data_IF_726640519320
#
_entry.id   IF_726640519320
#
_cell.length_a   1.000
_cell.length_b   1.000
_cell.length_c   1.000
_cell.angle_alpha   90.00
_cell.angle_beta   90.00
_cell.angle_gamma   90.00
#
_symmetry.space_group_name_H-M   'P 1'
#
loop_
_entity.id
_entity.type
_entity.pdbx_description
1 polymer ?
#
# COMPACT_ATOMS: atom_id res chain seq x y z
N UNK A 1 2.49 -30.79 21.14
CA UNK A 1 1.57 -29.62 21.47
C UNK A 1 2.15 -28.41 20.94
N UNK A 2 1.79 -27.55 19.94
CA UNK A 2 2.20 -26.67 19.84
C UNK A 2 1.44 -25.52 20.43
N UNK A 3 2.88 -24.29 20.97
CA UNK A 3 2.43 -23.37 21.66
C UNK A 3 1.33 -22.61 20.49
N UNK A 4 0.21 -22.41 20.47
CA UNK A 4 -0.82 -21.42 19.82
C UNK A 4 0.03 -19.92 19.99
N UNK A 5 0.88 -19.04 19.29
CA UNK A 5 1.61 -17.90 19.52
C UNK A 5 0.17 -16.90 19.43
N UNK A 6 -0.51 -16.62 20.56
CA UNK A 6 -0.94 -15.30 20.30
C UNK A 6 -1.11 -14.40 20.17
N UNK A 7 -0.27 -13.86 18.75
CA UNK A 7 -0.29 -12.57 18.46
C UNK A 7 -1.22 -11.97 17.87
N UNK A 8 -1.49 -10.72 18.55
CA UNK A 8 -2.64 -10.16 18.30
C UNK A 8 -2.95 -9.72 16.88
N UNK A 9 -3.77 -9.70 16.02
CA UNK A 9 -4.31 -9.38 14.75
C UNK A 9 -3.73 -8.22 14.54
N UNK A 10 -2.99 -8.16 13.40
CA UNK A 10 -2.12 -6.78 12.97
C UNK A 10 -2.95 -5.93 12.38
N UNK A 11 -4.46 -6.41 12.39
CA UNK A 11 -5.16 -5.59 11.60
C UNK A 11 -6.31 -4.90 13.15
N UNK A 12 -6.40 -3.78 13.36
CA UNK A 12 -7.84 -3.50 13.58
C UNK A 12 -8.77 -2.80 12.45
N UNK A 13 -9.82 -3.81 11.91
CA UNK A 13 -10.77 -3.05 11.38
C UNK A 13 -11.67 -2.06 11.46
N UNK A 14 -11.80 -1.01 10.96
CA UNK A 14 -12.50 0.44 11.76
C UNK A 14 -13.88 0.16 11.44
N UNK A 15 -14.58 0.44 12.33
CA UNK A 15 -15.95 0.09 12.50
C UNK A 15 -16.80 -0.26 11.17
N UNK A 16 -17.30 -1.25 10.39
CA UNK A 16 -18.21 -1.91 9.58
C UNK A 16 -19.30 -0.99 9.46
N UNK A 17 -19.84 0.16 9.97
CA UNK A 17 -20.95 1.44 9.65
C UNK A 17 -19.99 2.33 9.12
N UNK A 18 -18.54 2.58 9.65
CA UNK A 18 -17.55 3.82 8.44
C UNK A 18 -16.98 3.36 7.28
N UNK A 19 -17.40 2.23 7.09
CA UNK A 19 -16.69 1.72 5.41
C UNK A 19 -17.52 1.72 4.54
N UNK A 20 -18.12 2.72 4.14
CA UNK A 20 -18.74 2.43 2.80
C UNK A 20 -18.67 1.21 1.54
N UNK A 21 -19.65 -0.11 1.79
CA UNK A 21 -19.75 -1.15 1.30
C UNK A 21 -19.36 -1.32 -0.19
N UNK A 22 -18.69 -0.18 -0.86
CA UNK A 22 -18.63 -0.25 -2.26
C UNK A 22 -16.85 0.75 -2.63
N UNK A 23 -16.61 0.53 -1.36
CA UNK A 23 -14.86 0.97 -1.45
C UNK A 23 -13.78 -0.08 -1.17
N UNK A 24 -12.83 -0.54 -2.47
CA UNK A 24 -11.77 -1.06 -2.00
C UNK A 24 -10.81 0.01 -1.49
N UNK A 25 -10.77 -0.30 0.28
CA UNK A 25 -9.85 0.46 0.52
C UNK A 25 -8.50 -0.39 0.98
N UNK A 26 -7.38 0.48 0.64
CA UNK A 26 -6.04 -0.13 0.74
C UNK A 26 -6.05 0.24 2.47
N UNK A 27 -5.70 -0.83 2.76
CA UNK A 27 -5.11 -1.00 4.62
C UNK A 27 -3.96 -1.05 4.86
N UNK A 28 -3.53 0.19 5.24
CA UNK A 28 -1.81 0.15 6.25
C UNK A 28 -1.94 -0.23 7.46
N UNK A 29 -0.97 -1.42 7.62
CA UNK A 29 -0.17 -1.71 8.49
C UNK A 29 0.48 -1.05 9.16
N UNK A 30 0.29 -0.03 10.35
CA UNK A 30 0.76 0.68 11.07
C UNK A 30 1.89 0.14 11.93
N UNK A 31 1.83 -0.89 12.14
CA UNK A 31 2.94 -1.82 13.17
C UNK A 31 3.47 -2.80 12.17
N UNK A 32 4.04 -2.93 11.04
CA UNK A 32 4.84 -2.74 10.00
C UNK A 32 6.04 -2.55 10.21
N UNK A 33 7.63 -3.43 9.96
CA UNK A 33 9.14 -2.97 9.95
C UNK A 33 8.97 -1.65 8.55
N UNK A 34 9.65 -1.45 9.33
CA UNK A 34 10.28 -0.20 8.16
C UNK A 34 11.07 -0.55 6.48
N UNK A 35 11.42 -1.99 6.97
CA UNK A 35 12.30 -2.94 6.33
C UNK A 35 11.10 -3.58 5.12
N UNK A 36 9.86 -4.15 5.84
CA UNK A 36 8.68 -4.30 4.73
C UNK A 36 8.16 -2.73 4.35
N UNK A 37 7.55 -2.16 4.74
CA UNK A 37 7.23 -0.70 4.47
C UNK A 37 7.76 -0.78 2.73
N UNK A 38 9.22 -0.53 2.88
CA UNK A 38 9.94 -0.43 1.95
C UNK A 38 9.90 -1.53 0.68
N UNK A 39 10.04 -2.16 1.31
CA UNK A 39 10.09 -3.87 0.03
C UNK A 39 8.67 -3.65 -0.84
N UNK A 40 7.26 -3.49 0.43
CA UNK A 40 6.31 -3.69 -0.13
C UNK A 40 5.96 -2.18 -1.30
N UNK A 41 6.39 -0.99 -0.89
CA UNK A 41 6.63 0.32 -1.53
C UNK A 41 7.51 -0.29 -2.75
N UNK A 42 8.58 -0.71 -3.13
CA UNK A 42 9.46 -0.76 -3.99
C UNK A 42 8.88 -2.16 -5.19
N UNK A 43 8.32 -3.07 -4.60
CA UNK A 43 7.44 -3.99 -5.02
C UNK A 43 6.26 -3.58 -5.96
N UNK A 44 5.51 -2.78 -5.15
CA UNK A 44 4.75 -1.67 -6.39
C UNK A 44 5.24 -0.22 -7.44
N UNK A 45 6.50 -0.25 -7.02
CA UNK A 45 6.90 0.71 -8.26
C UNK A 45 7.49 -0.62 -9.64
N UNK A 46 8.12 -1.37 -8.94
CA UNK A 46 8.43 -2.95 -10.10
C UNK A 46 7.00 -3.23 -10.74
N UNK A 47 5.94 -3.38 -10.09
CA UNK A 47 4.95 -3.77 -10.73
C UNK A 47 4.26 -2.72 -11.38
N UNK A 48 4.72 -1.69 -11.28
CA UNK A 48 4.07 -0.71 -12.16
C UNK A 48 4.85 -0.20 -13.70
N UNK A 49 6.89 -0.40 -13.31
CA UNK A 49 7.06 -0.83 -14.31
C UNK A 49 6.82 -1.78 -15.46
N UNK A 50 6.44 -2.79 -14.73
CA UNK A 50 6.18 -4.27 -15.45
C UNK A 50 5.23 -3.78 -16.52
N UNK A 51 4.09 -3.15 -15.90
CA UNK A 51 2.43 -2.70 -16.34
C UNK A 51 2.76 -2.28 -17.17
N UNK A 52 3.69 -1.14 -17.41
CA UNK A 52 4.30 0.39 -18.64
C UNK A 52 5.34 -0.72 -19.92
N UNK A 53 5.86 -1.39 -19.18
CA UNK A 53 6.22 -2.62 -20.14
C UNK A 53 5.46 -3.20 -21.40
N UNK A 54 4.88 -3.68 -20.76
CA UNK A 54 3.70 -4.69 -21.46
C UNK A 54 2.87 -3.85 -22.35
N UNK A 55 2.66 -1.96 -22.00
CA UNK A 55 1.72 -1.39 -22.82
C UNK A 55 2.89 -1.12 -23.53
N UNK A 56 4.20 -0.95 -23.71
CA UNK A 56 5.00 -0.69 -24.52
C UNK A 56 5.35 -2.04 -25.84
N UNK A 57 5.29 -2.90 -25.62
CA UNK A 57 5.31 -4.04 -25.67
C UNK A 57 4.44 -4.57 -26.70
N UNK A 58 2.92 -4.26 -26.33
CA UNK A 58 1.72 -4.21 -27.19
C UNK A 58 1.55 -2.78 -28.35
N UNK A 59 1.88 -3.23 -29.30
CA UNK A 59 1.89 -2.41 -30.70
C UNK A 59 0.23 -2.06 -30.80
N UNK A 60 -0.99 -2.47 -30.35
CA UNK A 60 -2.08 -2.85 -31.18
C UNK A 60 -2.69 -2.93 -29.34
N UNK A 61 -2.88 -2.39 -28.45
CA UNK A 61 -3.09 -1.91 -27.12
C UNK A 61 -4.49 -1.44 -27.21
N UNK A 62 -5.94 -1.91 -26.86
CA UNK A 62 -6.97 -1.61 -26.83
C UNK A 62 -7.26 -0.44 -26.01
N UNK A 63 -8.20 0.82 -26.78
CA UNK A 63 -7.68 2.10 -25.64
C UNK A 63 -8.47 1.59 -23.94
N UNK A 64 -9.09 0.43 -24.01
CA UNK A 64 -9.61 -0.28 -22.96
C UNK A 64 -8.77 -0.96 -21.94
N UNK A 65 -7.77 -1.36 -22.30
CA UNK A 65 -6.57 -2.24 -21.48
C UNK A 65 -5.71 -0.78 -21.44
N UNK A 66 -5.34 -0.21 -22.14
CA UNK A 66 -4.40 1.08 -21.98
C UNK A 66 -4.99 1.92 -20.95
N UNK A 67 -6.26 2.13 -20.38
CA UNK A 67 -7.11 2.60 -19.43
C UNK A 67 -7.08 1.75 -18.48
N UNK A 68 -7.29 0.82 -18.57
CA UNK A 68 -7.29 -0.16 -17.40
C UNK A 68 -5.69 -0.42 -16.71
N UNK A 69 -4.70 -0.32 -17.22
CA UNK A 69 -3.22 -0.63 -17.05
C UNK A 69 -2.91 0.35 -16.51
N UNK A 70 -3.13 1.85 -17.43
CA UNK A 70 -3.03 3.85 -16.44
C UNK A 70 -3.62 3.65 -15.02
N UNK A 71 -4.89 3.21 -14.76
CA UNK A 71 -5.61 3.19 -13.65
C UNK A 71 -4.96 1.85 -12.89
N UNK A 72 -4.46 1.19 -12.82
CA UNK A 72 -3.89 0.04 -11.99
C UNK A 72 -2.29 1.01 -11.70
N UNK A 73 -1.73 1.10 -13.12
CA UNK A 73 -0.30 1.75 -12.13
C UNK A 73 -0.54 2.97 -11.74
N UNK A 74 -1.45 3.85 -11.84
CA UNK A 74 -1.68 4.86 -10.57
C UNK A 74 -2.41 4.82 -9.24
N UNK A 75 -2.79 3.58 -9.19
CA UNK A 75 -3.00 3.34 -8.26
C UNK A 75 -1.78 2.79 -7.01
N UNK A 76 -1.18 2.16 -8.03
CA UNK A 76 0.52 1.28 -7.23
C UNK A 76 1.22 2.33 -7.39
N UNK A 77 1.12 3.30 -7.65
CA UNK A 77 1.89 4.44 -7.67
C UNK A 77 1.73 5.17 -6.40
N UNK A 78 0.56 5.73 -6.30
CA UNK A 78 0.06 6.16 -5.16
C UNK A 78 0.13 6.24 -4.15
N UNK A 79 -0.07 4.43 -3.74
CA UNK A 79 0.06 3.61 -2.69
C UNK A 79 1.61 3.37 -2.35
N UNK A 80 2.53 3.56 -3.58
CA UNK A 80 4.02 3.38 -2.88
C UNK A 80 4.49 4.78 -2.72
N UNK A 81 4.00 5.75 -3.17
CA UNK A 81 4.02 7.14 -2.56
C UNK A 81 3.91 7.05 -1.15
N UNK A 82 2.79 7.00 -0.86
CA UNK A 82 2.36 7.49 0.62
C UNK A 82 3.47 6.09 1.60
N UNK A 83 3.62 4.90 0.99
CA UNK A 83 4.40 4.32 1.83
C UNK A 83 5.61 4.85 2.19
N UNK A 84 6.65 5.04 0.96
CA UNK A 84 7.70 6.06 1.57
C UNK A 84 7.61 6.94 1.99
N UNK A 85 6.73 7.77 1.92
CA UNK A 85 6.14 9.28 2.44
C UNK A 85 5.87 9.02 4.35
N UNK A 86 5.78 7.66 4.72
CA UNK A 86 5.85 7.52 5.74
C UNK A 86 7.08 7.24 6.83
N UNK A 87 7.99 6.77 5.65
CA UNK A 87 9.94 6.36 6.14
C UNK A 87 9.95 7.84 6.10
N UNK A 88 9.44 9.02 5.48
CA UNK A 88 9.95 11.15 5.95
C UNK A 88 10.35 10.96 7.44
N UNK A 89 11.57 11.45 7.91
CA UNK A 89 11.92 11.63 9.05
C UNK A 89 11.30 12.42 9.61
N UNK A 90 10.35 13.19 9.14
CA UNK A 90 9.26 14.06 9.57
C UNK A 90 7.81 13.34 9.83
N UNK A 91 7.26 12.78 9.01
CA UNK A 91 6.43 11.66 9.41
C UNK A 91 6.59 10.96 10.54
N UNK A 92 8.06 10.02 10.79
CA UNK A 92 8.38 9.35 11.82
C UNK A 92 8.62 10.30 13.00
N UNK A 93 8.96 11.90 13.02
CA UNK A 93 8.85 12.07 14.37
C UNK A 93 7.52 12.63 14.54
N UNK A 94 6.55 12.84 13.60
CA UNK A 94 5.14 13.39 14.22
C UNK A 94 4.42 11.89 14.48
N UNK A 95 4.37 10.90 14.25
CA UNK A 95 4.38 9.20 14.74
C UNK A 95 4.98 9.09 16.45
N UNK A 96 6.42 9.36 16.31
CA UNK A 96 6.77 9.44 17.77
C UNK A 96 6.35 10.42 18.87
N UNK A 97 5.65 11.55 18.51
CA UNK A 97 5.22 12.62 19.13
C UNK A 97 4.30 12.13 19.80
N UNK A 98 2.91 11.72 18.76
CA UNK A 98 1.21 11.22 19.19
C UNK A 98 2.06 10.32 19.93
N UNK A 99 3.12 9.19 20.05
CA UNK A 99 2.51 8.25 20.90
C UNK A 99 3.35 8.46 22.37
N UNK A 100 3.95 9.52 22.84
CA UNK A 100 4.02 10.41 24.06
C UNK A 100 2.62 10.83 24.86
N UNK A 101 1.42 10.55 24.65
CA UNK A 101 0.48 10.82 25.00
C UNK A 101 -0.91 10.09 25.28
N UNK A 102 -0.34 8.78 25.46
CA UNK A 102 -0.75 7.36 25.35
C UNK A 102 0.09 6.50 26.45
#
# INVERSE_FOLDING_TARGET
MSKATNVPPCFIPLNFTSQSNKENVLYYNANAAAEDIFECATGRLLAVINLLESLYEFDKCEATAVQAICSASSLLLNDAFTLLQEMNPVATRLRNENRKDY
#
